data_IF_126757307993
#
_entry.id   IF_126757307993
#
_cell.length_a   1.000
_cell.length_b   1.000
_cell.length_c   1.000
_cell.angle_alpha   90.00
_cell.angle_beta   90.00
_cell.angle_gamma   90.00
#
_symmetry.space_group_name_H-M   'P 1'
#
loop_
_entity.id
_entity.type
_entity.pdbx_description
1 polymer ?
#
# COMPACT_ATOMS: atom_id res chain seq x y z
N UNK A 1 62.67 4.71 12.67
CA UNK A 1 62.94 3.54 12.72
C UNK A 1 61.69 2.67 13.23
N UNK A 2 61.30 1.72 12.40
CA UNK A 2 61.23 0.90 11.02
C UNK A 2 61.02 -0.65 10.78
N UNK A 3 59.82 -1.29 10.07
CA UNK A 3 59.73 -2.23 9.17
C UNK A 3 58.34 -2.75 10.32
N UNK A 4 57.50 -3.11 9.38
CA UNK A 4 57.59 -3.67 7.73
C UNK A 4 57.35 -5.56 8.57
N UNK A 5 55.71 -6.50 8.48
CA UNK A 5 55.72 -7.39 8.34
C UNK A 5 54.56 -7.59 8.17
N UNK A 6 53.87 -7.97 6.59
CA UNK A 6 53.55 -9.13 5.41
C UNK A 6 52.38 -9.51 5.71
N UNK A 7 51.66 -9.45 5.15
CA UNK A 7 51.03 -9.77 3.59
C UNK A 7 51.54 -11.60 4.11
N UNK A 8 50.14 -12.14 4.01
CA UNK A 8 49.87 -13.32 3.25
C UNK A 8 48.44 -13.72 3.28
N UNK A 9 47.90 -13.44 1.95
CA UNK A 9 47.54 -14.45 1.16
C UNK A 9 46.60 -15.52 1.54
N UNK A 10 45.54 -15.44 1.04
CA UNK A 10 44.43 -16.48 0.84
C UNK A 10 43.87 -16.25 -0.35
N UNK A 11 44.22 -16.71 -1.93
CA UNK A 11 44.03 -16.90 -2.69
C UNK A 11 42.89 -18.05 -3.10
N UNK A 12 41.90 -18.30 -3.96
CA UNK A 12 41.51 -19.72 -4.50
C UNK A 12 39.98 -20.22 -3.59
N UNK A 13 38.91 -20.10 -4.06
CA UNK A 13 38.98 -20.68 -5.33
C UNK A 13 37.52 -20.07 -5.73
N UNK A 14 37.56 -19.81 -6.89
CA UNK A 14 36.17 -19.52 -7.90
C UNK A 14 35.57 -20.30 -8.54
N UNK A 15 34.06 -20.99 -7.99
CA UNK A 15 33.72 -21.65 -8.95
C UNK A 15 32.04 -21.14 -9.15
N UNK A 16 32.11 -20.86 -10.82
CA UNK A 16 31.24 -21.09 -11.54
C UNK A 16 30.28 -22.23 -11.59
N UNK A 17 29.33 -22.34 -11.06
CA UNK A 17 27.89 -23.09 -11.38
C UNK A 17 27.09 -22.65 -12.44
N UNK A 18 27.32 -22.49 -13.87
CA UNK A 18 26.61 -22.71 -15.20
C UNK A 18 25.55 -23.19 -14.84
N UNK A 19 24.44 -22.53 -14.84
CA UNK A 19 23.44 -22.55 -15.15
C UNK A 19 22.11 -22.06 -16.30
N UNK A 20 21.83 -23.80 -17.05
CA UNK A 20 21.53 -23.57 -18.65
C UNK A 20 20.58 -23.18 -18.65
N UNK A 21 20.02 -22.16 -19.18
CA UNK A 21 19.05 -21.48 -19.44
C UNK A 21 17.60 -22.60 -20.25
N UNK A 22 16.14 -22.29 -19.89
CA UNK A 22 15.44 -23.56 -20.95
C UNK A 22 15.06 -22.78 -22.10
N UNK A 23 15.24 -23.87 -23.37
CA UNK A 23 15.25 -23.56 -24.32
C UNK A 23 13.90 -22.99 -24.74
N UNK A 24 14.28 -21.67 -25.46
CA UNK A 24 12.77 -20.83 -26.76
C UNK A 24 11.81 -22.01 -27.06
N UNK A 25 10.45 -22.35 -26.75
CA UNK A 25 9.55 -22.80 -27.74
C UNK A 25 9.12 -21.57 -28.37
N UNK A 26 9.59 -21.89 -29.29
CA UNK A 26 8.67 -20.80 -31.15
C UNK A 26 7.60 -21.87 -31.38
N UNK A 27 6.67 -21.73 -31.23
CA UNK A 27 5.35 -22.35 -31.50
C UNK A 27 4.50 -20.67 -32.34
N UNK A 28 5.24 -21.35 -33.71
CA UNK A 28 4.31 -20.40 -34.63
C UNK A 28 3.39 -21.20 -35.37
N UNK A 29 2.13 -20.90 -35.06
CA UNK A 29 0.98 -21.08 -36.18
C UNK A 29 0.15 -19.82 -36.22
N UNK A 30 0.16 -19.66 -37.89
CA UNK A 30 -0.54 -18.69 -38.03
C UNK A 30 -1.96 -18.61 -38.19
N UNK A 31 -2.93 -17.80 -37.81
CA UNK A 31 -4.20 -17.96 -38.11
C UNK A 31 -5.06 -16.26 -38.37
N UNK A 32 -4.62 -16.35 -39.62
CA UNK A 32 -5.54 -15.24 -40.78
C UNK A 32 -6.93 -15.44 -40.20
N UNK A 33 -7.42 -14.90 -39.12
CA UNK A 33 -8.96 -14.10 -39.67
C UNK A 33 -9.01 -12.73 -39.62
N UNK A 34 -8.68 -12.01 -40.88
CA UNK A 34 -8.87 -10.75 -41.66
C UNK A 34 -10.61 -10.47 -41.38
N UNK A 35 -10.87 -9.15 -40.78
CA UNK A 35 -12.42 -8.73 -41.56
C UNK A 35 -13.45 -9.02 -41.29
N UNK A 36 -14.56 -8.44 -40.53
CA UNK A 36 -15.50 -7.42 -40.97
C UNK A 36 -16.12 -7.11 -39.73
N UNK A 37 -15.97 -5.38 -39.31
CA UNK A 37 -16.96 -4.48 -40.58
C UNK A 37 -18.55 -4.72 -39.89
N UNK A 38 -19.27 -4.34 -39.23
CA UNK A 38 -20.46 -3.54 -39.24
C UNK A 38 -20.07 -2.92 -37.96
N UNK A 39 -20.41 -1.47 -37.63
CA UNK A 39 -20.76 -0.19 -38.49
C UNK A 39 -22.43 -0.36 -38.12
N UNK A 40 -22.95 0.04 -37.06
CA UNK A 40 -24.58 0.36 -36.82
C UNK A 40 -25.53 -0.94 -36.60
N UNK A 41 -26.79 -0.19 -36.38
CA UNK A 41 -27.65 0.94 -36.03
C UNK A 41 -28.58 0.92 -34.71
N UNK A 42 -28.92 2.04 -34.21
CA UNK A 42 -30.01 2.27 -33.68
C UNK A 42 -31.03 1.69 -33.77
N UNK A 43 -32.08 1.62 -32.83
CA UNK A 43 -33.83 2.23 -32.76
C UNK A 43 -33.89 0.96 -31.37
N UNK A 44 -35.13 2.03 -30.84
CA UNK A 44 -35.58 2.42 -29.50
C UNK A 44 -36.64 1.18 -29.01
N UNK A 45 -37.20 0.75 -27.46
CA UNK A 45 -38.18 0.90 -26.99
C UNK A 45 -38.64 1.27 -25.57
N UNK A 46 -39.30 2.61 -25.86
CA UNK A 46 -40.33 3.34 -25.03
C UNK A 46 -40.71 2.70 -23.91
N UNK A 47 -41.38 2.21 -22.65
CA UNK A 47 -41.95 3.76 -22.16
C UNK A 47 -41.20 3.89 -20.97
N UNK A 48 -40.34 4.63 -20.08
CA UNK A 48 -41.89 6.08 -19.03
C UNK A 48 -41.16 6.91 -18.52
N UNK A 49 -41.05 8.24 -18.34
CA UNK A 49 -41.52 9.21 -17.36
C UNK A 49 -40.59 8.92 -16.00
N UNK A 50 -39.26 9.49 -16.38
CA UNK A 50 -38.73 10.69 -15.92
C UNK A 50 -37.35 11.43 -16.18
N UNK A 51 -37.50 11.59 -17.49
CA UNK A 51 -36.72 12.96 -18.43
C UNK A 51 -37.48 13.90 -18.68
N UNK A 52 -37.77 15.31 -17.78
CA UNK A 52 -38.20 16.30 -17.73
C UNK A 52 -37.72 17.21 -16.74
N UNK A 53 -37.20 18.31 -17.13
CA UNK A 53 -36.74 19.30 -16.42
C UNK A 53 -34.98 19.35 -16.82
N UNK A 54 -34.34 19.48 -18.17
CA UNK A 54 -33.47 20.57 -18.43
C UNK A 54 -34.20 21.56 -19.24
N UNK A 55 -34.24 22.70 -18.76
CA UNK A 55 -33.87 24.04 -19.53
C UNK A 55 -35.07 25.14 -19.03
N UNK A 56 -34.60 25.49 -17.45
CA UNK A 56 -34.35 26.94 -17.11
C UNK A 56 -33.34 27.06 -15.53
N UNK A 57 -32.15 27.50 -15.91
CA UNK A 57 -31.97 29.00 -15.87
C UNK A 57 -30.71 29.26 -16.48
N UNK A 58 -30.47 30.03 -17.35
CA UNK A 58 -29.71 30.77 -17.68
C UNK A 58 -29.79 32.09 -17.34
N UNK A 59 -29.60 32.56 -15.85
CA UNK A 59 -29.35 33.62 -15.23
C UNK A 59 -28.81 33.77 -13.98
N UNK A 60 -27.71 33.53 -13.33
CA UNK A 60 -27.08 33.75 -12.41
C UNK A 60 -25.58 33.90 -12.96
N UNK A 61 -25.06 34.64 -13.46
CA UNK A 61 -23.59 35.11 -13.43
C UNK A 61 -23.33 35.72 -11.50
N UNK A 62 -22.57 34.54 -10.84
CA UNK A 62 -21.75 35.32 -9.77
C UNK A 62 -21.19 35.00 -9.67
N UNK A 63 -20.00 35.64 -9.89
CA UNK A 63 -18.26 35.28 -9.57
C UNK A 63 -18.73 34.84 -8.45
N UNK A 64 -18.48 33.65 -7.63
CA UNK A 64 -17.73 33.38 -6.40
C UNK A 64 -16.11 33.32 -6.37
N UNK A 65 -15.44 34.83 -6.29
CA UNK A 65 -14.43 35.00 -6.15
C UNK A 65 -13.55 33.88 -4.59
N UNK A 66 -12.93 33.34 -4.73
CA UNK A 66 -11.45 33.36 -3.58
C UNK A 66 -11.70 32.94 -2.46
N UNK A 67 -11.76 31.89 -2.81
CA UNK A 67 -11.01 31.06 -1.67
C UNK A 67 -9.43 30.72 -2.47
N UNK A 68 -8.89 31.73 -3.18
CA UNK A 68 -7.46 31.96 -2.91
C UNK A 68 -6.76 32.01 -1.51
N UNK A 69 -7.08 31.07 -0.98
CA UNK A 69 -6.40 31.27 0.45
C UNK A 69 -5.15 30.27 0.13
N UNK A 70 -4.22 31.38 -0.12
CA UNK A 70 -2.18 31.08 -0.44
C UNK A 70 -2.12 30.03 1.06
N UNK A 71 -2.37 29.00 1.63
CA UNK A 71 -1.58 28.10 2.49
C UNK A 71 -0.46 27.69 1.58
N UNK A 72 0.92 28.09 2.21
CA UNK A 72 1.81 27.39 1.26
C UNK A 72 2.41 25.88 1.98
N UNK A 73 2.12 25.64 0.97
CA UNK A 73 1.87 23.33 1.11
C UNK A 73 0.70 22.79 0.15
N UNK A 74 1.53 22.41 -1.36
CA UNK A 74 0.23 22.01 -2.28
C UNK A 74 -0.65 21.30 -1.79
N UNK A 75 -1.97 21.85 -1.59
CA UNK A 75 -3.09 20.64 -1.40
C UNK A 75 -3.39 19.39 -2.64
N UNK A 76 -3.65 18.33 -2.03
CA UNK A 76 -4.30 17.06 -2.38
C UNK A 76 -5.41 17.52 -3.20
N UNK A 77 -5.44 17.44 -4.86
CA UNK A 77 -6.76 17.59 -5.61
C UNK A 77 -7.51 16.69 -5.41
N UNK A 78 -8.91 17.14 -5.54
CA UNK A 78 -9.72 16.11 -5.08
C UNK A 78 -9.79 14.60 -5.91
N UNK A 79 -9.37 14.40 -6.75
CA UNK A 79 -8.72 13.13 -6.90
C UNK A 79 -8.28 12.45 -6.60
N UNK A 80 -7.39 13.16 -6.25
CA UNK A 80 -5.94 12.21 -5.27
C UNK A 80 -6.61 11.75 -3.64
N UNK A 81 -7.55 12.81 -3.52
CA UNK A 81 -8.01 12.70 -1.83
C UNK A 81 -8.80 11.19 -2.64
N UNK A 82 -9.70 10.86 -3.13
CA UNK A 82 -10.50 9.73 -3.42
C UNK A 82 -9.43 8.36 -3.38
N UNK A 83 -7.95 8.98 -4.08
CA UNK A 83 -7.19 7.41 -4.28
C UNK A 83 -6.85 7.73 -3.16
N UNK A 84 -6.09 8.65 -1.93
CA UNK A 84 -5.82 8.52 -1.12
C UNK A 84 -6.84 7.82 -0.25
N UNK A 85 -7.94 7.91 -0.45
CA UNK A 85 -8.78 7.28 0.52
C UNK A 85 -9.31 5.67 0.46
N UNK A 86 -8.74 5.27 -1.09
CA UNK A 86 -8.66 4.08 -1.01
C UNK A 86 -7.36 3.43 -0.44
N UNK A 87 -5.93 4.04 -0.52
CA UNK A 87 -4.98 3.19 0.09
C UNK A 87 -5.15 3.65 2.08
N UNK A 88 -5.86 4.52 2.57
CA UNK A 88 -5.99 4.58 3.43
C UNK A 88 -6.91 3.51 4.23
N UNK A 89 -7.89 2.79 3.33
CA UNK A 89 -8.51 2.02 3.72
C UNK A 89 -7.93 0.74 3.68
N UNK A 90 -7.06 0.48 2.55
CA UNK A 90 -5.86 -0.64 2.77
C UNK A 90 -5.36 -1.02 4.04
N UNK A 91 -5.00 0.70 4.51
CA UNK A 91 -4.10 0.60 5.74
C UNK A 91 -4.36 0.08 6.66
N UNK A 92 -5.62 0.68 6.94
CA UNK A 92 -6.70 0.80 8.31
C UNK A 92 -6.96 -0.96 8.55
N UNK A 93 -7.31 -1.20 6.97
CA UNK A 93 -7.27 -3.28 6.91
C UNK A 93 -6.04 -3.57 7.95
N UNK A 94 -5.00 -3.43 7.07
CA UNK A 94 -3.67 -3.92 7.25
C UNK A 94 -3.68 -4.06 8.95
N UNK A 95 -4.19 -2.72 9.70
CA UNK A 95 -4.17 -2.29 11.10
C UNK A 95 -4.76 -3.62 11.40
N UNK A 96 -5.97 -3.72 11.48
CA UNK A 96 -7.17 -4.61 11.60
C UNK A 96 -6.68 -6.18 11.56
N UNK A 97 -5.75 -6.73 10.43
CA UNK A 97 -5.15 -8.26 10.63
C UNK A 97 -3.68 -7.82 10.90
N UNK A 98 -2.82 -6.66 11.70
CA UNK A 98 -1.89 -7.03 12.64
C UNK A 98 -2.43 -7.23 13.86
N UNK A 99 -3.49 -6.43 14.67
CA UNK A 99 -4.29 -6.64 15.86
C UNK A 99 -4.67 -8.20 15.72
N UNK A 100 -5.16 -8.94 14.66
CA UNK A 100 -5.48 -11.04 14.49
C UNK A 100 -4.25 -11.03 14.82
N UNK A 101 -3.58 -10.88 14.78
CA UNK A 101 -1.65 -11.60 14.62
C UNK A 101 -1.29 -11.62 16.19
N UNK A 102 -1.79 -10.49 16.89
CA UNK A 102 -1.09 -10.12 18.19
C UNK A 102 -1.81 -11.70 18.95
N UNK A 103 -2.71 -12.49 19.36
CA UNK A 103 -3.01 -13.00 20.28
C UNK A 103 -2.00 -14.83 19.53
N UNK A 104 -1.50 -14.64 18.02
CA UNK A 104 -0.29 -15.94 17.89
C UNK A 104 0.33 -16.23 18.52
N UNK A 105 1.47 -14.06 18.29
CA UNK A 105 2.14 -14.19 19.21
C UNK A 105 2.37 -14.26 20.60
N UNK A 106 1.20 -14.09 21.16
CA UNK A 106 1.35 -14.33 22.61
C UNK A 106 1.13 -15.80 22.88
N UNK A 107 0.53 -16.81 21.99
CA UNK A 107 0.91 -18.31 22.46
C UNK A 107 2.40 -18.56 22.47
N UNK A 108 3.27 -17.94 21.94
CA UNK A 108 4.87 -18.63 21.96
C UNK A 108 5.54 -19.72 21.14
N UNK A 109 4.20 -20.36 20.50
CA UNK A 109 5.00 -21.55 20.25
C UNK A 109 4.80 -21.35 19.10
N UNK A 110 6.13 -23.01 18.71
CA UNK A 110 6.89 -22.65 16.99
C UNK A 110 5.80 -22.89 16.08
N UNK A 111 4.34 -23.69 16.59
CA UNK A 111 3.10 -23.67 15.60
C UNK A 111 2.63 -22.08 15.23
N UNK A 112 2.14 -21.02 16.40
CA UNK A 112 2.04 -19.68 16.38
C UNK A 112 2.66 -18.76 15.02
N UNK A 113 4.37 -18.95 15.33
CA UNK A 113 5.09 -18.12 14.81
C UNK A 113 5.16 -18.87 13.31
N UNK A 114 4.83 -19.75 13.10
CA UNK A 114 4.31 -20.10 11.52
C UNK A 114 3.32 -19.26 11.05
N UNK A 115 1.79 -19.32 11.75
CA UNK A 115 0.91 -18.70 11.86
C UNK A 115 1.20 -17.32 11.65
N UNK A 116 1.76 -16.60 12.44
CA UNK A 116 2.25 -15.20 12.06
C UNK A 116 2.85 -14.91 10.79
N UNK A 117 4.44 -15.85 10.40
CA UNK A 117 4.81 -15.69 9.35
C UNK A 117 3.88 -15.76 7.88
N UNK A 118 2.70 -16.67 7.74
CA UNK A 118 1.75 -16.82 6.95
C UNK A 118 0.63 -15.65 6.92
N UNK A 119 0.17 -15.12 8.41
CA UNK A 119 -0.68 -14.23 8.58
C UNK A 119 -0.10 -12.54 8.03
N UNK A 120 1.42 -12.41 8.15
CA UNK A 120 2.14 -11.03 7.75
C UNK A 120 2.50 -11.33 6.06
N UNK A 121 2.56 -12.23 5.50
CA UNK A 121 2.22 -12.84 4.01
C UNK A 121 1.09 -12.52 3.25
N UNK A 122 0.40 -12.81 4.33
CA UNK A 122 -1.49 -12.50 3.08
C UNK A 122 -2.27 -11.59 3.11
N UNK A 123 -3.30 -11.54 2.82
CA UNK A 123 -3.63 -10.07 2.59
C UNK A 123 -4.60 -10.46 4.14
N UNK A 124 -4.88 -9.05 4.62
CA UNK A 124 -4.73 -7.47 4.65
C UNK A 124 -3.38 -7.12 4.43
N UNK A 125 -2.32 -7.69 5.46
CA UNK A 125 -1.00 -7.36 5.65
C UNK A 125 -0.07 -7.63 4.27
N UNK A 126 -0.21 -7.96 3.71
CA UNK A 126 1.25 -7.99 2.56
C UNK A 126 0.99 -6.86 1.62
N UNK A 127 -0.05 -6.15 2.00
CA UNK A 127 -0.79 -4.80 0.98
C UNK A 127 0.17 -3.70 1.37
N UNK A 128 0.34 -3.82 2.93
CA UNK A 128 0.80 -2.42 3.85
C UNK A 128 2.02 -1.27 2.83
N UNK A 129 2.87 -1.95 2.34
CA UNK A 129 4.36 -1.80 1.64
C UNK A 129 3.56 -0.90 0.45
N UNK A 130 2.86 -1.71 -0.32
CA UNK A 130 2.20 -0.80 -1.48
C UNK A 130 1.28 -0.11 -1.27
N UNK A 131 0.86 -0.49 -0.36
CA UNK A 131 0.01 0.83 -0.10
C UNK A 131 0.08 2.20 0.38
N UNK A 132 1.54 2.10 1.05
CA UNK A 132 1.97 3.46 1.86
C UNK A 132 3.17 3.92 0.63
N UNK A 133 3.80 3.48 -0.02
CA UNK A 133 4.17 3.52 -1.51
C UNK A 133 3.60 4.54 -2.07
N UNK A 134 2.58 3.78 -2.28
CA UNK A 134 1.20 4.43 -3.38
C UNK A 134 0.71 6.09 -2.56
N UNK A 135 0.38 5.58 -1.52
CA UNK A 135 0.20 7.37 -0.72
C UNK A 135 1.28 8.12 -0.68
N UNK A 136 2.43 7.76 -0.80
CA UNK A 136 3.53 8.90 -1.12
C UNK A 136 3.54 9.03 -1.79
N UNK A 137 3.14 8.37 -2.98
CA UNK A 137 3.69 8.63 -3.94
C UNK A 137 2.28 10.20 -4.78
N UNK A 138 1.02 10.17 -3.98
CA UNK A 138 0.39 10.83 -4.41
C UNK A 138 0.86 12.74 -3.25
N UNK A 139 1.69 12.56 -2.59
CA UNK A 139 1.91 13.49 -1.43
C UNK A 139 2.93 14.35 -1.90
N UNK A 140 2.47 15.89 -1.80
CA UNK A 140 3.40 16.67 -2.60
C UNK A 140 5.02 16.82 -1.55
N UNK A 141 5.47 17.66 -2.67
CA UNK A 141 7.05 17.41 -2.20
C UNK A 141 6.97 18.35 -0.60
N UNK A 142 7.38 17.94 0.73
CA UNK A 142 7.34 18.79 1.29
C UNK A 142 7.70 18.18 2.87
N UNK A 143 7.66 18.96 3.84
CA UNK A 143 7.85 18.17 5.29
C UNK A 143 6.91 17.07 6.17
N UNK A 144 5.80 16.93 5.28
CA UNK A 144 4.83 15.94 5.67
C UNK A 144 5.15 14.90 4.59
N UNK A 145 5.94 14.63 3.61
CA UNK A 145 6.45 13.57 2.91
C UNK A 145 7.20 13.01 3.07
N UNK A 146 8.70 13.81 3.71
CA UNK A 146 9.81 13.37 4.55
C UNK A 146 9.33 12.76 5.73
N UNK A 147 8.49 12.74 6.91
CA UNK A 147 8.03 12.50 8.15
C UNK A 147 7.47 11.73 7.99
N UNK A 148 6.28 11.12 6.90
CA UNK A 148 5.80 9.98 6.38
C UNK A 148 6.61 8.97 5.94
N UNK A 149 7.73 9.15 4.70
CA UNK A 149 8.83 8.52 4.36
C UNK A 149 9.88 7.88 5.54
N UNK A 150 9.57 8.77 6.50
CA UNK A 150 10.64 8.36 7.66
C UNK A 150 9.85 6.70 8.45
N UNK A 151 8.58 7.17 8.58
CA UNK A 151 7.40 6.06 9.40
C UNK A 151 7.51 4.84 8.08
N UNK A 152 7.50 5.20 7.09
CA UNK A 152 7.33 4.03 6.58
C UNK A 152 8.70 3.25 5.74
N UNK A 153 9.62 3.82 6.37
CA UNK A 153 11.09 3.24 6.41
C UNK A 153 11.09 2.05 8.22
N UNK A 154 10.73 3.18 9.16
CA UNK A 154 10.30 2.33 10.44
C UNK A 154 9.63 1.09 10.23
N UNK A 155 8.64 1.10 9.44
CA UNK A 155 7.44 -0.06 8.96
C UNK A 155 7.58 -1.19 8.32
N UNK A 156 8.80 -0.68 7.57
CA UNK A 156 9.13 -2.09 6.57
C UNK A 156 10.54 -2.37 7.61
N UNK A 157 11.26 -1.91 8.77
CA UNK A 157 12.17 -2.35 9.60
C UNK A 157 11.09 -3.58 10.59
N UNK A 158 10.09 -2.67 11.03
CA UNK A 158 9.13 -3.56 11.95
C UNK A 158 8.98 -5.01 11.34
N UNK A 159 8.36 -4.69 10.09
CA UNK A 159 8.02 -6.25 9.38
C UNK A 159 8.75 -7.41 8.97
N UNK A 160 10.30 -6.38 9.19
CA UNK A 160 10.80 -7.62 8.77
C UNK A 160 11.65 -8.27 10.11
N UNK A 161 11.73 -7.50 11.04
CA UNK A 161 11.87 -7.73 12.45
C UNK A 161 11.09 -9.02 12.81
N UNK A 162 9.86 -8.56 13.05
CA UNK A 162 8.68 -9.55 13.52
C UNK A 162 8.85 -10.88 12.50
N UNK A 163 8.72 -10.67 11.07
CA UNK A 163 8.96 -11.77 10.24
C UNK A 163 10.79 -12.88 10.58
N UNK A 164 11.29 -12.13 10.64
CA UNK A 164 12.58 -12.61 11.01
C UNK A 164 12.73 -13.26 12.32
N UNK A 165 12.25 -12.85 13.14
CA UNK A 165 11.80 -13.26 14.80
C UNK A 165 11.02 -14.36 15.08
N UNK A 166 9.94 -14.46 14.07
CA UNK A 166 9.00 -16.04 13.84
C UNK A 166 10.19 -16.97 13.28
N UNK A 167 11.07 -16.99 12.53
CA UNK A 167 11.30 -18.15 11.65
C UNK A 167 11.99 -19.25 12.51
N UNK A 168 11.76 -20.75 12.35
CA UNK A 168 11.44 -21.91 13.01
C UNK A 168 13.63 -22.02 13.67
N UNK A 169 14.08 -21.19 12.92
CA UNK A 169 15.52 -21.35 14.07
C UNK A 169 15.59 -19.86 14.62
N UNK A 170 14.60 -19.42 14.97
CA UNK A 170 14.55 -18.07 16.61
C UNK A 170 14.16 -18.62 17.94
N UNK A 171 14.86 -18.81 18.58
CA UNK A 171 14.85 -19.24 19.98
C UNK A 171 13.32 -18.68 20.96
N UNK A 172 12.50 -19.78 20.94
CA UNK A 172 10.82 -19.11 21.75
C UNK A 172 11.10 -18.95 23.12
N UNK A 173 12.44 -17.95 23.49
CA UNK A 173 12.17 -17.40 24.99
C UNK A 173 11.54 -16.35 25.45
N UNK A 174 10.59 -16.34 26.32
CA UNK A 174 9.63 -15.35 26.74
C UNK A 174 10.32 -14.01 26.53
N UNK A 175 11.59 -14.00 26.37
CA UNK A 175 11.83 -12.53 26.24
C UNK A 175 11.97 -11.99 24.87
N UNK A 176 12.39 -12.83 23.84
CA UNK A 176 11.96 -12.96 22.30
C UNK A 176 10.47 -12.54 21.90
N UNK A 177 9.47 -13.38 22.96
CA UNK A 177 7.74 -12.80 22.68
C UNK A 177 7.83 -11.53 22.56
N UNK A 178 8.16 -11.15 24.31
CA UNK A 178 8.21 -9.79 24.52
C UNK A 178 8.41 -8.93 23.88
N UNK A 179 9.37 -8.91 23.07
CA UNK A 179 10.42 -8.10 22.30
C UNK A 179 8.98 -8.23 20.44
N UNK A 180 8.87 -9.15 20.64
CA UNK A 180 7.72 -9.44 19.21
C UNK A 180 6.41 -8.32 19.49
N UNK A 181 6.25 -8.62 20.90
CA UNK A 181 4.86 -7.80 20.95
C UNK A 181 5.36 -6.65 21.16
N UNK A 182 5.83 -5.89 21.44
CA UNK A 182 6.24 -4.59 21.52
C UNK A 182 6.73 -3.79 20.14
N UNK A 183 7.24 -4.79 19.34
CA UNK A 183 7.69 -4.48 17.78
C UNK A 183 5.93 -4.16 17.52
N UNK A 184 5.44 -5.11 17.31
CA UNK A 184 3.90 -5.57 16.63
C UNK A 184 3.42 -4.15 17.15
N UNK A 185 3.67 -3.70 18.66
CA UNK A 185 2.77 -2.55 19.31
C UNK A 185 2.99 -1.13 18.18
N UNK A 186 4.19 -0.87 18.30
CA UNK A 186 4.98 -0.14 17.79
C UNK A 186 4.77 0.09 16.13
N UNK A 187 4.66 -0.84 15.29
CA UNK A 187 4.03 -1.25 14.08
C UNK A 187 2.63 -1.01 14.07
N UNK A 188 1.77 -1.06 14.94
CA UNK A 188 0.43 -0.33 14.86
C UNK A 188 0.40 1.12 15.32
N UNK A 189 1.33 1.13 15.76
CA UNK A 189 1.21 3.33 16.44
C UNK A 189 1.71 3.68 14.93
N UNK A 190 3.01 3.15 14.38
CA UNK A 190 3.41 3.60 13.16
C UNK A 190 2.45 3.43 11.76
N UNK A 191 1.58 2.86 11.99
CA UNK A 191 0.51 2.84 10.75
C UNK A 191 -0.26 3.77 10.76
N UNK A 192 -1.14 3.42 12.22
CA UNK A 192 -1.82 4.33 12.67
C UNK A 192 -1.62 6.09 12.35
N UNK A 193 -0.14 6.62 12.56
CA UNK A 193 0.39 7.89 12.63
C UNK A 193 0.76 7.74 11.15
N UNK A 194 0.89 7.06 10.28
CA UNK A 194 1.07 7.40 8.91
C UNK A 194 0.06 7.70 7.91
N UNK A 195 -1.27 7.32 8.41
CA UNK A 195 -2.06 7.85 7.84
C UNK A 195 -3.10 8.76 8.76
N UNK A 196 -2.71 9.24 9.89
CA UNK A 196 -3.33 10.36 10.50
C UNK A 196 -3.22 11.50 9.70
N UNK A 197 -4.14 12.22 10.09
CA UNK A 197 -3.96 13.92 9.76
C UNK A 197 -4.15 14.08 8.58
N UNK A 198 -4.49 13.08 7.59
CA UNK A 198 -4.95 13.53 6.26
C UNK A 198 -6.46 14.17 5.68
N UNK A 199 -7.33 14.00 6.75
CA UNK A 199 -8.11 14.67 6.73
C UNK A 199 -9.43 13.95 5.90
N UNK A 200 -9.08 12.40 5.61
CA UNK A 200 -10.08 11.57 4.83
C UNK A 200 -11.21 10.79 6.02
N UNK A 201 -10.64 11.28 6.95
CA UNK A 201 -11.68 10.51 8.16
C UNK A 201 -13.30 11.33 8.32
N UNK A 202 -13.43 12.52 7.52
CA UNK A 202 -14.84 13.11 7.61
C UNK A 202 -15.41 12.30 7.36
N UNK A 203 -16.63 12.04 7.69
CA UNK A 203 -17.94 11.19 7.30
C UNK A 203 -18.90 12.09 6.31
N UNK A 204 -19.52 11.60 5.03
CA UNK A 204 -20.32 11.59 4.10
C UNK A 204 -21.33 12.91 4.75
N UNK A 205 -21.32 14.27 4.02
CA UNK A 205 -22.28 15.04 4.92
C UNK A 205 -24.10 14.04 4.64
N UNK A 206 -24.72 13.94 5.48
CA UNK A 206 -26.41 13.34 5.62
C UNK A 206 -26.54 14.12 4.57
N UNK A 207 -28.03 13.23 3.86
CA UNK A 207 -28.46 13.79 2.20
C UNK A 207 -29.55 14.33 2.74
N UNK A 208 -29.78 15.73 2.35
CA UNK A 208 -30.62 16.60 2.39
C UNK A 208 -32.02 16.05 3.09
N UNK A 209 -33.02 17.06 3.74
CA UNK A 209 -33.95 16.07 3.93
C UNK A 209 -34.75 16.16 2.86
N UNK A 210 -35.67 14.81 2.28
CA UNK A 210 -36.38 14.94 1.63
C UNK A 210 -37.89 15.80 1.68
N UNK A 211 -38.27 16.98 1.39
CA UNK A 211 -39.54 17.66 1.69
C UNK A 211 -40.21 16.78 1.15
#
# INVERSE_FOLDING_TARGET
AGRNSMLAWFAVTTLALFSPAPPRRLASSAGLQLQQLCTQPTQPSVFSRRAALAAAVLASSSPLSSVADAAVGETLTPSQMLTAGMYVRDIKDAVRGVADIRPLLEQGTPSSFEAVRIGLRKAPVSGIRKACTKLLALLPEGTELKSRTAKYELIKKELATIDDGCRPEAKASSAEVTSLLRELTALEENLTGFYAGLGLDSPPPPPPPQE
#
